data_IF_845063965988
#
_entry.id   IF_845063965988
#
_cell.length_a   1.000
_cell.length_b   1.000
_cell.length_c   1.000
_cell.angle_alpha   90.00
_cell.angle_beta   90.00
_cell.angle_gamma   90.00
#
_symmetry.space_group_name_H-M   'P 1'
#
loop_
_entity.id
_entity.type
_entity.pdbx_description
1 polymer ?
#
# COMPACT_ATOMS: atom_id res chain seq x y z
N UNK A 1 -18.48 4.06 -17.57
CA UNK A 1 -18.49 3.08 -16.61
C UNK A 1 -19.85 2.53 -15.61
N UNK A 2 -20.08 1.63 -15.99
CA UNK A 2 -21.61 0.98 -15.24
C UNK A 2 -21.39 1.23 -13.77
N UNK A 3 -22.79 1.56 -13.33
CA UNK A 3 -22.93 1.41 -11.83
C UNK A 3 -22.44 0.16 -10.99
N UNK A 4 -22.79 -1.30 -11.52
CA UNK A 4 -22.29 -2.26 -11.26
C UNK A 4 -21.07 -2.37 -11.22
N UNK A 5 -20.74 -2.24 -12.12
CA UNK A 5 -18.84 -2.10 -12.00
C UNK A 5 -18.27 -1.57 -11.32
N UNK A 6 -18.79 -0.41 -10.78
CA UNK A 6 -18.22 0.85 -9.95
C UNK A 6 -18.33 0.00 -8.56
N UNK A 7 -19.91 -0.42 -8.16
CA UNK A 7 -19.54 -0.99 -7.07
C UNK A 7 -18.71 -2.34 -6.72
N UNK A 8 -18.87 -2.96 -7.96
CA UNK A 8 -18.03 -4.36 -7.98
C UNK A 8 -16.29 -3.91 -7.44
N UNK A 9 -15.63 -2.70 -8.24
CA UNK A 9 -14.08 -2.21 -7.89
C UNK A 9 -14.61 -1.65 -6.35
N UNK A 10 -14.89 -1.02 -5.93
CA UNK A 10 -14.69 -0.78 -4.33
C UNK A 10 -14.84 -2.02 -3.26
N UNK A 11 -16.05 -2.66 -3.69
CA UNK A 11 -16.43 -3.88 -2.81
C UNK A 11 -15.17 -4.62 -2.73
N UNK A 12 -14.59 -4.85 -3.96
CA UNK A 12 -13.39 -6.29 -4.35
C UNK A 12 -11.62 -5.07 -3.00
N UNK A 13 -11.87 -3.74 -3.77
CA UNK A 13 -10.65 -3.51 -3.25
C UNK A 13 -10.48 -3.35 -1.11
N UNK A 14 -12.44 -3.60 -0.97
CA UNK A 14 -12.45 -2.64 0.60
C UNK A 14 -12.53 -4.43 1.05
N UNK A 15 -12.54 -5.66 0.18
CA UNK A 15 -11.54 -7.34 0.08
C UNK A 15 -10.45 -7.36 0.58
N UNK A 16 -10.03 -6.63 0.04
CA UNK A 16 -8.40 -6.86 -0.73
C UNK A 16 -7.51 -6.03 0.66
N UNK A 17 -7.90 -4.95 1.03
CA UNK A 17 -7.27 -3.65 2.62
C UNK A 17 -7.70 -5.08 3.05
N UNK A 18 -9.21 -5.71 3.93
CA UNK A 18 -9.25 -6.45 4.87
C UNK A 18 -8.40 -7.86 4.50
N UNK A 19 -8.21 -8.05 3.81
CA UNK A 19 -7.29 -9.69 3.93
C UNK A 19 -5.68 -9.24 3.67
N UNK A 20 -5.54 -7.79 3.27
CA UNK A 20 -3.97 -7.56 3.63
C UNK A 20 -3.78 -6.75 5.05
N UNK A 21 -5.07 -6.22 6.23
CA UNK A 21 -4.51 -5.69 7.66
C UNK A 21 -4.83 -6.81 8.11
N UNK A 22 -5.57 -7.89 7.97
CA UNK A 22 -5.83 -9.27 8.25
C UNK A 22 -4.25 -10.03 8.20
N UNK A 23 -3.60 -9.99 7.30
CA UNK A 23 -2.40 -10.21 6.70
C UNK A 23 -1.06 -10.17 7.82
N UNK A 24 -1.51 -8.87 7.63
CA UNK A 24 -0.49 -7.46 8.30
C UNK A 24 -0.66 -8.45 10.02
N UNK A 25 -1.18 -8.46 10.58
CA UNK A 25 -1.72 -8.38 12.20
C UNK A 25 -1.48 -9.77 12.42
N UNK A 26 -2.16 -10.70 11.26
CA UNK A 26 -1.24 -12.42 12.12
C UNK A 26 0.40 -12.68 11.52
N UNK A 27 0.87 -11.49 10.30
CA UNK A 27 2.20 -11.53 10.14
C UNK A 27 3.31 -11.23 10.95
N UNK A 28 2.64 -10.15 11.72
CA UNK A 28 3.34 -9.56 13.15
C UNK A 28 3.75 -10.00 14.23
N UNK A 29 2.92 -10.71 14.65
CA UNK A 29 2.96 -12.16 15.52
C UNK A 29 3.26 -13.70 15.36
N UNK A 30 3.18 -13.72 13.84
CA UNK A 30 3.64 -15.30 13.38
C UNK A 30 4.61 -15.28 12.70
N UNK A 31 5.54 -13.96 12.18
CA UNK A 31 6.47 -14.50 11.35
C UNK A 31 7.81 -13.54 11.68
N UNK A 32 8.93 -13.77 11.77
CA UNK A 32 10.14 -12.90 11.81
C UNK A 32 10.11 -12.15 10.71
N UNK A 33 10.55 -10.55 11.14
CA UNK A 33 10.26 -9.64 10.62
C UNK A 33 11.61 -9.94 9.11
N UNK A 34 12.52 -10.11 9.40
CA UNK A 34 13.48 -10.39 8.40
C UNK A 34 12.99 -11.07 7.28
N UNK A 35 12.27 -12.16 7.70
CA UNK A 35 11.45 -13.30 6.84
C UNK A 35 10.60 -13.10 6.11
N UNK A 36 9.91 -12.18 6.66
CA UNK A 36 8.79 -11.28 6.05
C UNK A 36 8.68 -10.17 5.08
N UNK A 37 10.38 -9.76 5.14
CA UNK A 37 10.70 -8.86 4.17
C UNK A 37 11.33 -9.75 2.70
N UNK A 38 12.25 -10.54 3.14
CA UNK A 38 12.90 -11.61 1.95
C UNK A 38 11.45 -12.39 1.31
N UNK A 39 10.78 -12.91 1.91
CA UNK A 39 9.63 -13.14 0.94
C UNK A 39 8.35 -12.22 0.03
N UNK A 40 8.41 -11.14 0.77
CA UNK A 40 8.32 -9.92 -0.08
C UNK A 40 8.87 -9.51 -1.37
N UNK A 41 10.42 -9.31 -1.25
CA UNK A 41 11.03 -9.53 -2.10
C UNK A 41 11.45 -10.20 -3.42
N UNK A 42 11.40 -11.73 -2.56
CA UNK A 42 11.57 -12.65 -3.71
C UNK A 42 10.00 -12.87 -4.46
N UNK A 43 8.79 -12.46 -4.00
CA UNK A 43 7.68 -11.95 -4.39
C UNK A 43 7.64 -11.28 -5.56
N UNK A 44 8.04 -9.74 -5.88
CA UNK A 44 7.91 -9.11 -7.03
C UNK A 44 8.79 -10.03 -8.14
N UNK A 45 9.54 -10.25 -8.17
CA UNK A 45 9.96 -10.84 -9.19
C UNK A 45 8.82 -12.42 -9.61
N UNK A 46 8.88 -13.20 -8.71
CA UNK A 46 7.43 -14.13 -9.16
C UNK A 46 6.31 -13.51 -9.37
N UNK A 47 6.04 -12.64 -9.02
CA UNK A 47 5.01 -11.55 -9.03
C UNK A 47 4.05 -11.32 -10.59
N UNK A 48 5.21 -10.54 -10.94
CA UNK A 48 5.63 -10.28 -12.25
C UNK A 48 5.54 -11.30 -13.61
N UNK A 49 6.19 -12.44 -13.37
CA UNK A 49 6.28 -13.62 -13.85
C UNK A 49 4.42 -14.21 -13.95
N UNK A 50 3.81 -14.53 -12.95
CA UNK A 50 2.36 -14.75 -12.48
C UNK A 50 1.61 -13.92 -13.19
N UNK A 51 1.87 -12.61 -13.09
CA UNK A 51 1.19 -11.56 -13.93
C UNK A 51 1.03 -12.00 -15.41
N UNK A 52 2.55 -12.07 -15.95
CA UNK A 52 2.19 -12.04 -17.13
C UNK A 52 1.33 -13.66 -18.13
N UNK A 53 1.58 -14.52 -17.37
CA UNK A 53 1.19 -16.03 -17.17
C UNK A 53 -0.26 -16.09 -17.50
N UNK A 54 -0.39 -15.14 -16.20
CA UNK A 54 -2.20 -15.52 -16.21
C UNK A 54 -2.83 -14.22 -16.82
N UNK A 55 -2.33 -13.40 -17.28
CA UNK A 55 -3.14 -12.50 -18.01
C UNK A 55 -4.13 -12.12 -18.55
N UNK A 56 -4.24 -13.50 -19.14
CA UNK A 56 -6.21 -13.92 -20.29
C UNK A 56 -6.76 -14.72 -19.27
N UNK A 57 -6.59 -15.60 -18.04
CA UNK A 57 -7.38 -16.08 -17.50
C UNK A 57 -7.35 -15.21 -16.56
N UNK A 58 -9.14 -14.65 -15.99
CA UNK A 58 -9.85 -14.00 -15.45
C UNK A 58 -10.07 -14.26 -13.92
N UNK A 59 -10.15 -15.35 -13.70
CA UNK A 59 -10.53 -16.27 -12.23
C UNK A 59 -9.02 -16.37 -11.67
N UNK A 60 -7.85 -16.32 -12.41
CA UNK A 60 -6.62 -16.51 -11.84
C UNK A 60 -6.21 -15.06 -11.51
N UNK A 61 -6.65 -13.97 -12.25
CA UNK A 61 -6.28 -12.89 -11.87
C UNK A 61 -6.65 -12.11 -10.57
N UNK A 62 -7.85 -12.52 -10.39
CA UNK A 62 -8.62 -12.53 -9.18
C UNK A 62 -7.61 -13.20 -8.11
N UNK A 63 -7.61 -14.28 -8.38
CA UNK A 63 -6.59 -15.40 -7.33
C UNK A 63 -5.44 -14.47 -6.78
N UNK A 64 -4.85 -14.51 -7.80
CA UNK A 64 -3.17 -13.36 -7.88
C UNK A 64 -3.82 -12.13 -7.16
N UNK A 65 -4.76 -11.56 -7.40
CA UNK A 65 -4.94 -10.49 -6.37
C UNK A 65 -4.90 -10.45 -4.91
N UNK A 66 -5.82 -11.71 -4.83
CA UNK A 66 -6.04 -11.83 -3.36
C UNK A 66 -4.19 -12.40 -2.63
N UNK A 67 -3.57 -12.79 -3.35
CA UNK A 67 -2.36 -13.24 -2.99
C UNK A 67 -1.23 -12.26 -2.82
N UNK A 68 -1.46 -11.55 -3.88
CA UNK A 68 -0.77 -9.87 -3.51
C UNK A 68 -0.99 -9.16 -2.59
N UNK A 69 -2.44 -9.35 -2.06
CA UNK A 69 -2.78 -8.54 -0.70
C UNK A 69 -2.13 -9.33 0.56
N UNK A 70 -2.08 -10.67 0.34
CA UNK A 70 -1.39 -11.30 1.68
C UNK A 70 -0.32 -10.99 1.61
N UNK A 71 0.63 -11.13 0.56
CA UNK A 71 1.84 -10.48 0.76
C UNK A 71 2.01 -9.22 0.62
N UNK A 72 1.37 -8.08 0.58
CA UNK A 72 1.30 -6.92 0.69
C UNK A 72 1.24 -6.32 2.40
N UNK A 73 0.44 -7.25 3.10
CA UNK A 73 0.13 -7.44 4.48
C UNK A 73 1.34 -7.93 5.47
N UNK A 74 1.84 -9.05 4.86
CA UNK A 74 3.26 -9.49 5.29
C UNK A 74 4.43 -8.68 5.31
N UNK A 75 4.52 -7.99 4.15
CA UNK A 75 5.51 -6.58 4.27
C UNK A 75 5.57 -5.70 4.94
N UNK A 76 3.83 -5.07 4.99
CA UNK A 76 3.72 -4.19 6.08
C UNK A 76 4.18 -4.44 7.05
N UNK A 77 4.50 -6.07 7.95
CA UNK A 77 4.57 -6.57 9.19
C UNK A 77 6.00 -6.46 9.11
N UNK A 78 6.75 -6.97 8.30
CA UNK A 78 8.08 -6.72 8.15
C UNK A 78 8.59 -4.95 8.88
N UNK A 79 8.09 -4.45 8.34
CA UNK A 79 8.24 -3.02 9.02
C UNK A 79 7.79 -2.80 10.51
N UNK A 80 6.64 -2.86 10.61
CA UNK A 80 6.18 -3.16 11.87
C UNK A 80 7.16 -3.69 13.04
N UNK A 81 8.04 -5.22 12.93
CA UNK A 81 8.41 -6.30 13.43
C UNK A 81 10.06 -5.43 13.36
N UNK A 82 10.25 -4.81 12.38
CA UNK A 82 11.91 -4.81 12.38
C UNK A 82 12.28 -3.15 12.81
N UNK A 83 10.91 -2.32 12.85
CA UNK A 83 11.39 -0.85 14.05
C UNK A 83 10.64 -1.17 15.23
N UNK A 84 10.19 -2.12 15.87
CA UNK A 84 9.36 -2.92 16.91
C UNK A 84 8.34 -1.08 17.12
N UNK A 85 7.51 -1.08 15.99
CA UNK A 85 6.57 -0.48 15.97
C UNK A 85 5.10 -0.76 16.29
N UNK A 86 4.36 -0.27 16.84
CA UNK A 86 2.86 -1.52 16.93
C UNK A 86 1.88 -0.59 15.71
N UNK A 87 1.33 -1.69 15.05
CA UNK A 87 0.80 -1.50 13.81
C UNK A 87 -0.79 -0.77 14.55
N UNK A 88 -1.03 0.76 13.02
CA UNK A 88 -2.34 0.93 13.32
C UNK A 88 -3.78 -0.49 13.72
N UNK A 89 -4.60 0.06 14.68
CA UNK A 89 -5.13 -1.18 14.81
C UNK A 89 -6.23 -1.44 13.68
N UNK A 90 -6.44 -2.34 12.85
CA UNK A 90 -6.80 -2.65 11.25
C UNK A 90 -8.14 -2.70 11.45
N UNK A 91 -9.26 -2.84 12.66
CA UNK A 91 -10.64 -2.01 12.49
C UNK A 91 -10.30 -0.58 12.30
N UNK A 92 -9.83 0.27 13.04
CA UNK A 92 -9.48 1.66 12.84
C UNK A 92 -9.03 2.16 11.45
N UNK A 93 -8.24 1.65 10.88
CA UNK A 93 -7.59 1.71 9.42
C UNK A 93 -9.13 1.11 8.44
N UNK A 94 -9.50 0.09 8.76
CA UNK A 94 -10.29 -0.61 7.66
C UNK A 94 -12.10 0.80 7.53
N UNK A 95 -12.49 1.13 8.97
CA UNK A 95 -13.42 1.99 9.31
C UNK A 95 -12.87 3.28 8.49
N UNK A 96 -12.11 4.18 8.54
CA UNK A 96 -11.18 5.17 7.97
C UNK A 96 -11.35 5.12 6.33
N UNK A 97 -10.86 3.93 5.74
CA UNK A 97 -10.96 3.71 4.00
C UNK A 97 -12.34 3.07 4.20
N UNK A 98 -13.05 3.13 4.74
CA UNK A 98 -14.44 2.51 4.41
C UNK A 98 -15.24 3.48 4.43
N UNK A 99 -15.11 4.65 5.45
CA UNK A 99 -15.67 6.04 5.37
C UNK A 99 -15.23 6.97 4.09
N UNK A 100 -14.16 6.97 3.54
CA UNK A 100 -13.41 7.80 2.44
C UNK A 100 -13.96 6.98 1.19
N UNK A 101 -14.49 5.43 0.93
CA UNK A 101 -14.11 4.67 0.01
C UNK A 101 -16.15 5.36 -0.10
N UNK A 102 -17.04 5.03 0.58
CA UNK A 102 -18.41 5.62 0.58
C UNK A 102 -18.73 7.31 0.31
N UNK A 103 -17.82 8.03 1.12
CA UNK A 103 -17.86 9.43 0.27
C UNK A 103 -17.79 9.78 -1.42
N UNK A 104 -16.45 8.84 -1.54
CA UNK A 104 -15.69 8.66 -2.71
C UNK A 104 -16.90 8.35 -3.90
N UNK A 105 -17.28 7.13 -3.25
CA UNK A 105 -18.61 6.27 -4.20
C UNK A 105 -19.50 7.45 -4.58
N UNK A 106 -20.35 8.05 -3.55
CA UNK A 106 -21.08 9.09 -3.61
C UNK A 106 -20.90 10.13 -4.13
N UNK A 107 -19.71 10.79 -4.17
CA UNK A 107 -19.11 11.48 -5.52
C UNK A 107 -18.95 11.27 -6.88
N UNK A 108 -18.48 9.82 -7.00
CA UNK A 108 -18.49 9.20 -8.26
C UNK A 108 -19.46 9.00 -9.13
N UNK A 109 -21.16 8.54 -8.25
CA UNK A 109 -22.06 8.22 -8.80
C UNK A 109 -22.41 9.82 -9.52
N UNK A 110 -22.53 11.10 -8.52
CA UNK A 110 -23.20 12.54 -9.03
C UNK A 110 -22.35 13.05 -10.33
N UNK A 111 -20.72 13.18 -10.17
CA UNK A 111 -19.79 13.64 -11.31
C UNK A 111 -20.51 13.30 -12.68
N UNK A 112 -20.45 14.09 -13.64
CA UNK A 112 -20.29 14.37 -14.90
C UNK A 112 -18.92 13.72 -15.87
N UNK A 113 -18.01 14.16 -15.74
CA UNK A 113 -16.40 14.29 -16.02
C UNK A 113 -15.95 13.37 -14.86
N UNK A 114 -15.98 12.21 -15.05
CA UNK A 114 -15.41 11.11 -13.88
C UNK A 114 -13.64 11.14 -14.62
N UNK A 115 -13.57 11.09 -15.54
CA UNK A 115 -11.95 11.25 -16.22
C UNK A 115 -11.14 12.38 -15.15
N UNK A 116 -11.91 13.63 -15.49
CA UNK A 116 -11.02 14.92 -14.53
C UNK A 116 -11.01 14.39 -12.95
N UNK A 117 -12.50 14.12 -12.73
CA UNK A 117 -12.04 13.97 -11.28
C UNK A 117 -11.20 12.74 -10.46
N UNK A 118 -10.99 11.43 -11.44
CA UNK A 118 -10.08 11.15 -10.76
C UNK A 118 -8.71 11.34 -11.07
N UNK A 119 -8.19 12.04 -12.32
CA UNK A 119 -7.29 12.01 -12.53
C UNK A 119 -6.39 13.26 -11.61
N UNK A 120 -7.73 13.95 -11.29
CA UNK A 120 -7.36 15.27 -10.10
C UNK A 120 -7.03 14.95 -8.54
N UNK A 121 -7.85 13.86 -8.02
CA UNK A 121 -7.85 12.85 -6.80
C UNK A 121 -6.83 12.07 -6.93
N UNK A 122 -6.41 11.15 -7.75
CA UNK A 122 -4.99 10.63 -8.07
C UNK A 122 -3.93 11.54 -7.74
N UNK A 123 -3.68 12.60 -7.80
CA UNK A 123 -2.86 13.76 -8.06
C UNK A 123 -2.88 14.35 -6.63
N UNK A 124 -4.15 14.31 -5.81
CA UNK A 124 -4.08 14.73 -4.74
C UNK A 124 -3.97 13.46 -3.39
N UNK A 125 -4.19 12.44 -3.74
CA UNK A 125 -3.89 11.25 -2.89
C UNK A 125 -2.20 10.97 -3.23
N UNK A 126 -1.65 11.12 -4.02
CA UNK A 126 -0.14 11.04 -4.10
C UNK A 126 0.79 12.49 -3.37
N UNK A 127 -0.16 13.96 -3.04
CA UNK A 127 0.03 14.87 -2.17
C UNK A 127 -0.06 14.01 -0.29
N UNK A 128 -1.24 13.43 -0.37
CA UNK A 128 -1.50 12.53 0.33
C UNK A 128 -0.24 11.71 1.03
N UNK A 129 0.13 10.74 0.12
CA UNK A 129 1.04 10.08 0.76
C UNK A 129 2.21 11.00 1.21
N UNK A 130 2.64 11.99 0.29
CA UNK A 130 4.15 12.37 0.65
C UNK A 130 3.64 13.05 2.01
N UNK A 131 2.22 14.14 2.54
CA UNK A 131 2.29 14.46 3.79
C UNK A 131 2.26 13.33 4.88
N UNK A 132 1.37 11.75 4.50
CA UNK A 132 1.82 10.69 5.63
C UNK A 132 3.06 10.12 5.63
N UNK A 133 3.69 10.10 4.76
CA UNK A 133 5.55 10.35 4.62
C UNK A 133 6.03 11.42 5.77
N UNK A 134 5.94 12.41 5.56
CA UNK A 134 6.35 13.15 6.83
C UNK A 134 5.66 13.14 7.91
N UNK A 135 4.81 12.45 8.42
CA UNK A 135 3.74 12.53 9.92
C UNK A 135 4.28 10.71 10.10
N UNK A 136 4.76 10.37 9.13
CA UNK A 136 5.73 9.09 9.66
C UNK A 136 6.99 8.96 10.01
N UNK A 137 8.13 9.97 9.49
CA UNK A 137 9.63 9.91 9.52
C UNK A 137 9.59 10.83 10.98
N UNK A 138 8.31 12.06 10.81
CA UNK A 138 8.38 13.27 12.08
C UNK A 138 7.86 13.33 12.96
N UNK A 139 6.87 12.29 13.10
CA UNK A 139 6.07 12.65 14.07
C UNK A 139 5.65 11.44 14.77
N UNK A 140 4.81 10.61 13.83
CA UNK A 140 4.03 9.25 14.63
C UNK A 140 4.55 8.42 13.32
N UNK A 141 5.16 7.18 13.74
CA UNK A 141 5.34 6.17 12.85
C UNK A 141 4.33 5.05 12.30
N UNK A 142 3.44 5.35 13.63
CA UNK A 142 2.08 4.09 13.62
C UNK A 142 0.92 4.78 12.84
N UNK A 143 0.96 5.63 12.89
CA UNK A 143 0.08 6.67 12.42
C UNK A 143 0.46 7.08 11.23
N UNK A 144 1.36 7.32 10.59
CA UNK A 144 2.40 8.05 8.87
C UNK A 144 2.52 6.38 8.46
N UNK A 145 2.64 5.65 8.74
CA UNK A 145 2.78 4.35 8.09
C UNK A 145 1.27 4.11 7.94
N UNK A 146 0.39 3.31 8.58
CA UNK A 146 -0.93 3.80 8.68
C UNK A 146 -1.34 4.33 7.43
N UNK A 147 -1.69 5.62 7.16
CA UNK A 147 -2.42 6.91 6.30
C UNK A 147 -1.38 6.42 5.12
N UNK A 148 -0.23 6.14 4.80
CA UNK A 148 0.46 5.64 3.44
C UNK A 148 -0.04 4.48 3.49
N UNK A 149 -0.12 3.52 4.00
CA UNK A 149 -0.38 2.32 3.41
C UNK A 149 -2.15 2.24 2.81
N UNK A 150 -2.63 3.18 3.51
CA UNK A 150 -3.94 3.33 3.23
C UNK A 150 -4.25 4.17 1.97
N UNK A 151 -3.89 5.14 2.06
CA UNK A 151 -3.53 5.85 0.70
C UNK A 151 -2.99 5.21 -0.65
N UNK A 152 -2.18 4.61 -0.60
CA UNK A 152 -1.62 3.63 -1.79
C UNK A 152 -2.95 2.47 -2.04
N UNK A 153 -3.50 2.02 -1.26
CA UNK A 153 -5.00 1.04 -1.48
C UNK A 153 -5.69 2.31 -2.31
N UNK A 154 -6.00 3.23 -1.44
CA UNK A 154 -6.94 4.17 -2.63
C UNK A 154 -6.47 5.18 -3.45
N UNK A 155 -5.28 5.16 -3.53
CA UNK A 155 -4.88 5.52 -5.30
C UNK A 155 -4.84 4.13 -6.21
N UNK A 156 -4.76 3.25 -5.72
CA UNK A 156 -4.90 2.17 -6.79
C UNK A 156 -6.56 1.52 -6.97
N UNK A 157 -7.50 2.06 -6.13
CA UNK A 157 -8.59 2.03 -6.99
C UNK A 157 -8.72 2.94 -7.49
N UNK A 158 -8.29 4.03 -7.40
CA UNK A 158 -8.43 5.37 -8.53
C UNK A 158 -8.18 4.99 -10.11
N UNK A 159 -6.50 4.53 -9.53
CA UNK A 159 -6.35 4.16 -11.26
C UNK A 159 -6.64 2.94 -11.69
N UNK A 160 -7.58 1.95 -10.90
CA UNK A 160 -8.34 1.43 -11.59
C UNK A 160 -9.56 2.23 -12.31
N UNK A 161 -10.27 2.38 -11.29
CA UNK A 161 -11.39 3.15 -12.12
C UNK A 161 -11.31 4.34 -13.00
N UNK A 162 -9.96 4.99 -13.33
CA UNK A 162 -9.64 5.47 -14.51
C UNK A 162 -9.22 4.24 -15.94
N UNK A 163 -8.91 3.71 -15.63
CA UNK A 163 -8.57 2.40 -16.78
C UNK A 163 -10.40 1.68 -16.70
N UNK A 164 -11.01 1.54 -16.17
CA UNK A 164 -12.39 1.53 -16.30
C UNK A 164 -13.19 2.25 -17.26
N UNK A 165 -12.83 3.91 -17.01
CA UNK A 165 -13.21 4.59 -17.70
C UNK A 165 -13.13 4.75 -19.12
N UNK A 166 -11.68 4.80 -19.00
CA UNK A 166 -11.18 4.62 -20.39
C UNK A 166 -11.52 3.37 -21.41
N UNK A 167 -12.24 2.33 -21.02
CA UNK A 167 -12.80 1.22 -21.24
C UNK A 167 -11.68 0.22 -21.80
N UNK A 168 -10.03 0.51 -21.48
CA UNK A 168 -9.01 -0.64 -22.01
C UNK A 168 -9.19 -1.96 -21.72
N UNK A 169 -9.11 -2.48 -20.88
CA UNK A 169 -8.98 -3.45 -20.80
C UNK A 169 -10.25 -4.41 -20.04
N UNK A 170 -10.41 -5.79 -19.63
CA UNK A 170 -11.45 -6.34 -19.10
C UNK A 170 -11.65 -6.05 -17.51
N UNK A 171 -12.22 -6.34 -16.51
CA UNK A 171 -12.12 -5.80 -14.79
C UNK A 171 -11.39 -6.76 -14.21
N UNK A 172 -11.03 -7.83 -14.70
CA UNK A 172 -9.80 -8.94 -14.21
C UNK A 172 -8.42 -8.08 -14.48
N UNK A 173 -8.19 -7.92 -15.71
CA UNK A 173 -7.25 -7.35 -16.37
C UNK A 173 -6.73 -5.83 -15.77
N UNK A 174 -7.43 -4.83 -14.99
CA UNK A 174 -7.01 -4.16 -14.94
C UNK A 174 -6.99 -3.89 -12.66
N UNK A 175 -7.99 -4.98 -12.54
CA UNK A 175 -7.50 -5.25 -10.80
C UNK A 175 -6.58 -6.35 -10.95
N UNK A 176 -6.03 -6.86 -11.77
CA UNK A 176 -4.24 -8.06 -11.85
C UNK A 176 -3.72 -7.10 -11.56
N UNK A 177 -3.37 -6.21 -12.57
CA UNK A 177 -2.41 -4.98 -12.82
C UNK A 177 -2.32 -4.41 -11.95
N UNK A 178 -3.43 -3.47 -11.50
CA UNK A 178 -3.28 -2.64 -10.31
C UNK A 178 -3.01 -3.22 -8.59
N UNK A 179 -3.59 -5.00 -8.17
CA UNK A 179 -2.92 -5.16 -7.33
C UNK A 179 -1.86 -5.49 -7.41
N UNK A 180 -0.83 -5.85 -8.38
CA UNK A 180 0.81 -6.00 -8.49
C UNK A 180 1.33 -4.31 -7.91
N UNK A 181 0.54 -3.42 -9.12
CA UNK A 181 1.20 -1.71 -8.69
C UNK A 181 0.95 -1.98 -6.63
N UNK A 182 -0.04 -1.83 -5.88
CA UNK A 182 -0.78 -1.75 -4.80
C UNK A 182 0.07 -2.73 -3.85
N UNK A 183 0.60 -3.54 -4.15
CA UNK A 183 1.53 -4.72 -3.55
C UNK A 183 3.08 -4.38 -3.69
N UNK A 184 3.73 -3.60 -5.20
CA UNK A 184 4.87 -2.92 -5.57
C UNK A 184 4.93 -1.76 -4.42
N UNK A 185 3.87 -0.92 -4.13
CA UNK A 185 4.19 0.37 -3.65
C UNK A 185 4.22 0.35 -2.45
N UNK A 186 3.60 -0.35 -1.48
CA UNK A 186 3.55 -1.09 -0.04
C UNK A 186 4.88 -1.72 0.14
N UNK A 187 5.74 -2.26 -0.57
CA UNK A 187 7.03 -3.34 -0.38
C UNK A 187 8.25 -1.82 -1.00
N UNK A 188 7.97 -0.68 -1.58
CA UNK A 188 8.75 0.37 -2.05
C UNK A 188 8.61 1.09 -0.65
N UNK A 189 7.70 1.23 -0.38
CA UNK A 189 7.28 2.36 0.94
C UNK A 189 8.20 1.43 2.31
N UNK A 190 8.00 -0.04 2.55
CA UNK A 190 8.62 -0.30 3.72
C UNK A 190 10.02 -0.29 3.90
N UNK A 191 11.02 -0.93 2.23
CA UNK A 191 11.76 -0.87 2.15
C UNK A 191 12.66 0.60 2.39
N UNK A 192 11.75 1.54 1.79
CA UNK A 192 12.92 2.60 2.22
C UNK A 192 12.80 3.63 3.45
N UNK A 193 11.64 2.86 4.61
CA UNK A 193 11.25 3.51 6.00
C UNK A 193 12.06 2.61 6.52
N UNK A 194 12.85 0.88 6.19
CA UNK A 194 13.69 0.77 6.99
C UNK A 194 15.53 1.13 6.92
N UNK A 195 15.43 1.33 5.55
CA UNK A 195 16.70 2.17 4.98
C UNK A 195 17.05 3.49 5.57
N UNK A 196 16.01 4.41 6.16
CA UNK A 196 16.32 5.57 6.25
C UNK A 196 16.32 5.33 7.90
N UNK A 197 16.18 4.07 8.61
CA UNK A 197 16.62 4.21 10.15
C UNK A 197 17.62 3.64 10.08
N UNK A 198 18.35 3.47 9.28
CA UNK A 198 19.78 2.72 9.58
C UNK A 198 20.79 3.78 8.72
N UNK A 199 20.44 4.94 7.68
CA UNK A 199 20.81 5.94 7.43
C UNK A 199 21.44 6.95 8.54
N UNK A 200 20.14 7.11 9.06
CA UNK A 200 20.36 7.62 10.75
C UNK A 200 20.91 7.15 11.57
N UNK A 201 21.06 6.01 12.09
CA UNK A 201 22.31 5.53 13.26
C UNK A 201 23.69 5.69 12.71
N UNK A 202 23.64 5.68 11.17
CA UNK A 202 25.19 5.58 10.75
C UNK A 202 25.77 7.15 10.92
N UNK A 203 25.01 7.74 10.89
CA UNK A 203 24.79 9.47 10.75
C UNK A 203 25.46 10.12 12.43
N UNK A 204 24.49 9.25 13.01
CA UNK A 204 24.06 9.86 14.61
C UNK A 204 25.42 9.10 15.20
N UNK A 205 26.18 8.04 15.05
CA UNK A 205 27.29 7.46 15.36
C UNK A 205 28.47 8.08 15.06
N UNK A 206 28.77 8.99 13.74
CA UNK A 206 29.45 9.53 12.99
C UNK A 206 29.92 11.02 13.99
N UNK A 207 28.14 11.59 13.97
CA UNK A 207 28.49 12.70 15.00
C UNK A 207 28.97 12.81 16.32
N UNK A 208 28.44 11.63 17.34
CA UNK A 208 28.89 11.62 18.09
C UNK A 208 30.82 10.88 18.37
N UNK A 209 30.67 9.86 17.25
CA UNK A 209 31.90 9.84 17.73
C UNK A 209 32.81 11.06 17.06
N UNK A 210 32.95 12.64 16.50
CA UNK A 210 33.66 13.65 16.09
C UNK A 210 33.55 14.73 17.60
N UNK A 211 32.28 14.39 18.38
CA UNK A 211 32.23 15.44 19.44
C UNK A 211 33.40 14.56 19.97
N UNK A 212 33.41 13.51 20.67
CA UNK A 212 34.16 12.52 21.75
C UNK A 212 35.78 12.87 21.49
N UNK A 213 35.94 13.05 19.87
CA UNK A 213 37.50 12.67 19.84
C UNK A 213 37.69 14.72 19.64
N UNK A 214 37.05 15.79 19.75
CA UNK A 214 37.59 17.10 20.14
C UNK A 214 37.56 17.33 21.87
N UNK A 215 37.02 16.85 22.49
CA UNK A 215 36.77 16.80 24.05
C UNK A 215 38.55 15.92 24.81
N UNK A 216 38.87 14.99 23.65
CA UNK A 216 40.20 14.30 24.30
C UNK A 216 41.27 14.84 23.54
N UNK A 217 41.44 15.59 22.74
CA UNK A 217 42.84 17.26 22.28
C UNK A 217 42.51 18.10 22.76
#
# INVERSE_FOLDING_TARGET
MNKNELRRSYIFYYILAGIMFLSNSLSTTLINGKISLILAILWIVISLICYYLIKNNEKGLRFYSIINAIIAGVSMSSYYVLKNIEPLNPVVSLGVLGVVMIIHYSFMKKIKNKETFLKTEIALIVLCIIASIYVWIMHNSTYGSGFVFVSIIFLCLNISLLLFNKKETSHAKIVGFTSLIMFAGILVSVIIALIEGEVIEILDIDIWGRKKKRLNS
#
